data_IF_788049184600
#
_entry.id   IF_788049184600
#
_cell.length_a   1.000
_cell.length_b   1.000
_cell.length_c   1.000
_cell.angle_alpha   90.00
_cell.angle_beta   90.00
_cell.angle_gamma   90.00
#
_symmetry.space_group_name_H-M   'P 1'
#
loop_
_entity.id
_entity.type
_entity.pdbx_description
1 polymer ?
#
# COMPACT_ATOMS: atom_id res chain seq x y z
N UNK A 1 -10.53 9.16 -8.46
CA UNK A 1 -11.54 9.10 -7.97
C UNK A 1 -12.50 9.42 -8.86
N UNK A 2 -13.10 8.53 -9.89
CA UNK A 2 -13.88 8.60 -11.29
C UNK A 2 -14.46 7.57 -11.20
N UNK A 3 -14.89 6.62 -10.59
CA UNK A 3 -15.89 6.06 -10.99
C UNK A 3 -17.37 5.99 -10.92
N UNK A 4 -18.77 6.38 -11.74
CA UNK A 4 -19.92 6.90 -11.99
C UNK A 4 -20.59 6.05 -10.91
N UNK A 5 -21.17 6.34 -9.92
CA UNK A 5 -22.17 6.31 -9.05
C UNK A 5 -23.40 6.67 -8.62
N UNK A 6 -24.08 6.06 -9.79
CA UNK A 6 -25.79 7.19 -9.83
C UNK A 6 -26.66 6.92 -8.57
N UNK A 7 -25.84 6.66 -7.39
CA UNK A 7 -26.70 6.50 -6.34
C UNK A 7 -26.66 7.53 -5.53
N UNK A 8 -27.12 7.91 -4.15
CA UNK A 8 -27.19 8.67 -2.95
C UNK A 8 -25.93 8.30 -2.35
N UNK A 9 -24.92 8.73 -1.70
CA UNK A 9 -23.77 8.40 -0.86
C UNK A 9 -24.44 8.74 0.38
N UNK A 10 -23.80 7.78 1.20
CA UNK A 10 -24.27 7.55 2.41
C UNK A 10 -23.28 8.33 3.15
N UNK A 11 -23.22 9.11 4.14
CA UNK A 11 -22.25 9.45 4.93
C UNK A 11 -21.07 8.49 5.58
N UNK A 12 -19.87 8.24 5.90
CA UNK A 12 -19.15 6.95 5.85
C UNK A 12 -18.29 7.54 7.08
N UNK A 13 -17.78 6.75 8.39
CA UNK A 13 -16.99 7.06 8.80
C UNK A 13 -15.70 7.33 8.03
N UNK A 14 -14.07 7.49 8.53
CA UNK A 14 -13.19 7.08 7.89
C UNK A 14 -12.66 5.63 8.37
N UNK A 15 -12.38 4.71 7.27
CA UNK A 15 -11.86 3.29 7.75
C UNK A 15 -10.65 3.12 7.21
N UNK A 16 -9.90 2.55 7.66
CA UNK A 16 -8.25 2.19 7.59
C UNK A 16 -8.03 0.73 7.63
N UNK A 17 -7.25 0.07 6.79
CA UNK A 17 -6.64 -0.84 7.07
C UNK A 17 -5.68 -0.82 7.78
N UNK A 18 -4.92 -2.23 8.52
CA UNK A 18 -4.03 -2.34 9.21
C UNK A 18 -2.98 -3.59 9.38
N UNK A 19 -1.78 -3.87 9.26
CA UNK A 19 -0.88 -5.06 9.49
C UNK A 19 0.35 -4.87 10.54
N UNK A 20 0.43 -5.71 11.18
CA UNK A 20 1.83 -5.25 11.41
C UNK A 20 2.84 -6.05 11.09
N UNK A 21 3.93 -5.83 10.61
CA UNK A 21 4.17 -6.07 9.34
C UNK A 21 6.28 -6.05 9.49
N UNK A 22 6.77 -6.58 9.36
CA UNK A 22 8.33 -6.54 9.18
C UNK A 22 8.85 -5.54 7.58
N UNK A 23 10.57 -5.10 7.69
CA UNK A 23 10.19 -4.65 6.68
C UNK A 23 10.15 -5.36 5.50
N UNK A 24 10.65 -6.50 5.35
CA UNK A 24 10.42 -7.66 4.26
C UNK A 24 9.31 -7.78 3.84
N UNK A 25 8.20 -7.72 4.48
CA UNK A 25 7.02 -8.06 4.63
C UNK A 25 6.29 -6.87 3.64
N UNK A 26 6.63 -5.55 3.83
CA UNK A 26 6.28 -4.61 3.50
C UNK A 26 6.81 -4.27 2.63
N UNK A 27 8.06 -4.74 2.05
CA UNK A 27 8.88 -4.54 0.90
C UNK A 27 7.66 -5.26 -0.54
N UNK A 28 7.88 -6.90 0.25
CA UNK A 28 6.88 -8.11 -0.31
C UNK A 28 5.51 -7.23 -0.79
N UNK A 29 5.21 -6.01 0.07
CA UNK A 29 3.62 -5.87 -0.49
C UNK A 29 3.46 -4.95 -1.64
N UNK A 30 4.81 -4.21 -1.73
CA UNK A 30 4.88 -3.14 -2.55
C UNK A 30 5.45 -3.64 -3.87
N UNK A 31 5.78 -5.12 -3.94
CA UNK A 31 6.66 -5.90 -5.33
C UNK A 31 5.11 -6.32 -5.71
N UNK A 32 4.58 -6.37 -5.14
CA UNK A 32 2.90 -6.85 -6.17
C UNK A 32 2.35 -5.81 -6.29
N UNK A 33 2.96 -4.22 -6.25
CA UNK A 33 2.36 -3.16 -7.20
C UNK A 33 2.14 -3.20 -8.29
N UNK A 34 1.24 -3.08 -9.25
CA UNK A 34 1.15 -3.16 -10.86
C UNK A 34 2.34 -1.99 -11.17
N UNK A 35 2.74 -0.73 -10.93
CA UNK A 35 3.13 -0.20 -11.16
C UNK A 35 5.19 -0.90 -10.67
N UNK A 36 4.91 -1.28 -9.78
CA UNK A 36 6.24 -1.81 -9.57
C UNK A 36 6.90 -2.45 -10.54
N UNK A 37 6.04 -3.77 -10.81
CA UNK A 37 5.74 -4.80 -11.80
C UNK A 37 6.39 -4.53 -13.59
N UNK A 38 5.44 -3.41 -13.46
CA UNK A 38 5.45 -2.54 -14.78
C UNK A 38 6.68 -1.28 -15.34
N UNK A 39 7.29 -1.09 -14.13
CA UNK A 39 8.80 -0.50 -13.94
C UNK A 39 9.57 -1.44 -14.10
N UNK A 40 9.78 -2.76 -13.70
CA UNK A 40 11.03 -4.16 -13.76
C UNK A 40 10.39 -4.57 -15.13
N UNK A 41 9.18 -4.82 -15.59
CA UNK A 41 9.33 -5.20 -17.01
C UNK A 41 10.21 -4.41 -18.08
N UNK A 42 10.11 -2.91 -17.90
CA UNK A 42 10.12 -2.21 -19.28
C UNK A 42 11.54 -1.55 -18.45
N UNK A 43 12.34 -1.77 -17.80
CA UNK A 43 13.28 -0.97 -17.38
C UNK A 43 14.79 -2.17 -16.68
N UNK A 44 13.98 -3.33 -16.87
CA UNK A 44 14.82 -4.30 -16.02
C UNK A 44 15.10 -4.13 -14.66
N UNK A 45 14.81 -3.21 -14.48
CA UNK A 45 15.53 -2.46 -12.70
C UNK A 45 14.33 -2.54 -11.67
N UNK A 46 14.79 -3.39 -10.70
CA UNK A 46 14.11 -3.28 -9.67
C UNK A 46 14.17 -2.10 -8.69
N UNK A 47 12.84 -1.43 -8.37
CA UNK A 47 12.98 -0.07 -8.05
C UNK A 47 13.01 -0.02 -6.27
N UNK A 48 12.96 -1.33 -6.01
CA UNK A 48 12.78 -1.64 -4.47
C UNK A 48 13.85 -1.83 -4.08
N UNK A 49 15.07 -2.58 -4.93
CA UNK A 49 16.12 -2.18 -4.09
C UNK A 49 16.76 -0.79 -3.68
N UNK A 50 16.95 0.13 -4.32
CA UNK A 50 17.53 1.43 -3.56
C UNK A 50 16.52 1.70 -2.35
N UNK A 51 15.26 1.73 -2.68
CA UNK A 51 13.94 1.61 -1.31
C UNK A 51 14.50 0.89 0.13
N UNK A 52 14.81 -0.22 -0.26
CA UNK A 52 15.01 -1.41 1.01
C UNK A 52 16.27 -0.50 1.59
N UNK A 53 16.93 -0.43 1.04
CA UNK A 53 18.71 0.46 1.45
C UNK A 53 18.21 1.71 2.37
N UNK A 54 17.20 2.50 1.84
CA UNK A 54 17.11 3.54 2.81
C UNK A 54 15.39 3.27 3.68
N UNK A 55 14.85 2.70 3.58
CA UNK A 55 14.14 1.81 4.98
C UNK A 55 14.45 1.38 5.86
N UNK A 56 15.20 0.29 5.21
CA UNK A 56 16.15 -0.36 6.28
C UNK A 56 17.53 0.17 7.71
N UNK A 57 17.64 1.97 7.44
CA UNK A 57 18.50 2.89 8.08
C UNK A 57 16.73 3.48 8.99
N UNK A 58 16.09 3.85 8.41
CA UNK A 58 14.64 4.35 9.36
C UNK A 58 13.94 3.24 9.90
N UNK A 59 13.87 1.87 9.38
CA UNK A 59 13.16 1.00 10.10
C UNK A 59 14.06 0.58 11.64
N UNK A 60 15.21 0.70 11.29
CA UNK A 60 16.02 0.07 12.44
C UNK A 60 16.43 -1.73 12.19
N UNK A 61 16.08 -1.98 12.78
CA UNK A 61 15.70 -3.97 13.21
C UNK A 61 14.55 -4.09 12.29
N UNK A 62 15.02 -4.61 11.13
CA UNK A 62 14.46 -5.21 10.05
C UNK A 62 13.58 -6.74 10.23
N UNK A 63 13.42 -7.32 11.40
CA UNK A 63 12.79 -7.93 11.95
C UNK A 63 11.80 -7.76 13.07
N UNK A 64 11.71 -6.18 13.50
CA UNK A 64 10.84 -5.82 14.52
C UNK A 64 9.35 -5.32 13.44
N UNK A 65 8.27 -5.99 13.51
CA UNK A 65 6.92 -5.46 13.30
C UNK A 65 7.06 -3.72 13.47
N UNK A 66 6.47 -3.23 12.57
CA UNK A 66 5.60 -2.32 12.91
C UNK A 66 4.20 -2.26 11.94
N UNK A 67 3.31 -1.30 12.66
CA UNK A 67 2.23 -1.36 12.24
C UNK A 67 1.85 -0.20 11.11
N UNK A 68 1.48 -0.76 10.06
CA UNK A 68 1.19 -0.08 8.41
C UNK A 68 -0.24 0.09 8.53
N UNK A 69 -0.80 1.28 8.21
CA UNK A 69 -2.04 1.95 8.09
C UNK A 69 -2.55 2.71 6.64
N UNK A 70 -3.18 2.54 6.38
CA UNK A 70 -3.97 3.08 4.70
C UNK A 70 -5.13 3.37 4.96
N UNK A 71 -5.78 3.45 4.64
CA UNK A 71 -7.03 4.73 3.85
C UNK A 71 -7.94 3.64 3.02
N UNK A 72 -8.88 3.18 3.83
CA UNK A 72 -10.20 2.38 2.60
C UNK A 72 -11.31 3.37 2.21
N UNK A 73 -10.67 3.30 0.53
CA UNK A 73 -11.93 4.22 -0.33
C UNK A 73 -13.23 3.32 -0.23
N UNK A 74 -14.37 4.05 0.33
CA UNK A 74 -15.85 3.26 0.38
C UNK A 74 -16.46 4.49 -0.29
N UNK A 75 -17.77 3.73 -1.07
CA UNK A 75 -18.63 4.44 -1.90
C UNK A 75 -20.10 3.79 -1.24
N UNK A 76 -20.97 3.94 -0.36
CA UNK A 76 -22.13 3.17 -0.12
C UNK A 76 -23.44 3.61 -0.51
N UNK A 77 -24.31 3.01 -0.58
CA UNK A 77 -26.10 3.42 -0.70
C UNK A 77 -26.44 2.89 0.00
N UNK A 78 -27.42 3.37 0.56
CA UNK A 78 -28.68 2.14 0.86
C UNK A 78 -29.79 1.86 0.12
N UNK A 79 -30.36 0.64 0.30
CA UNK A 79 -31.17 -0.25 -1.01
C UNK A 79 -32.55 -0.63 -0.29
#
# INVERSE_FOLDING_TARGET
RTIRFPFADLPLPAFHMEASWTLEELLGYFSTWSATNRYVKSTGRNPLEPLAAAMAKVWGDPNLPRTIRWPLSVRATRV
#
